data_IF_031766205677
#
_entry.id   IF_031766205677
#
_cell.length_a   1.000
_cell.length_b   1.000
_cell.length_c   1.000
_cell.angle_alpha   90.00
_cell.angle_beta   90.00
_cell.angle_gamma   90.00
#
_symmetry.space_group_name_H-M   'P 1'
#
loop_
_entity.id
_entity.type
_entity.pdbx_description
1 polymer ?
#
# COMPACT_ATOMS: atom_id res chain seq x y z
N UNK A 1 -10.62 88.45 17.45
CA UNK A 1 -10.55 88.56 18.67
C UNK A 1 -12.07 87.84 19.24
N UNK A 2 -12.02 87.15 20.17
CA UNK A 2 -13.25 86.71 21.20
C UNK A 2 -14.27 86.46 21.00
N UNK A 3 -15.38 85.46 21.15
CA UNK A 3 -14.82 83.94 22.61
C UNK A 3 -15.77 83.16 22.16
N UNK A 4 -15.64 82.06 22.20
CA UNK A 4 -16.99 80.97 22.78
C UNK A 4 -17.80 81.21 23.78
N UNK A 5 -19.07 80.22 24.93
CA UNK A 5 -18.82 78.95 24.35
C UNK A 5 -20.56 78.79 24.91
N UNK A 6 -21.25 77.12 24.80
CA UNK A 6 -22.50 76.88 25.19
C UNK A 6 -23.75 76.74 25.12
N UNK A 7 -24.42 76.11 25.40
CA UNK A 7 -24.39 74.16 25.51
C UNK A 7 -25.95 73.69 25.31
N UNK A 8 -25.65 72.49 25.19
CA UNK A 8 -26.72 71.28 25.25
C UNK A 8 -27.77 70.74 23.81
N UNK A 9 -27.41 69.63 23.01
CA UNK A 9 -27.64 68.69 23.46
C UNK A 9 -29.09 67.73 22.75
N UNK A 10 -29.02 66.82 21.82
CA UNK A 10 -29.99 65.81 22.10
C UNK A 10 -30.12 64.67 20.28
N UNK A 11 -29.34 63.53 21.06
CA UNK A 11 -29.41 62.62 20.10
C UNK A 11 -30.67 62.14 19.24
N UNK A 12 -30.59 61.32 18.09
CA UNK A 12 -31.44 60.30 17.65
C UNK A 12 -30.52 59.85 16.42
N UNK A 13 -30.22 58.43 16.76
CA UNK A 13 -29.39 57.56 15.81
C UNK A 13 -30.60 56.96 14.75
N UNK A 14 -30.33 56.41 13.35
CA UNK A 14 -30.32 55.74 12.91
C UNK A 14 -29.52 54.91 12.20
N UNK A 15 -29.08 53.86 12.80
CA UNK A 15 -28.50 52.71 12.46
C UNK A 15 -29.20 52.09 11.27
N UNK A 16 -28.32 51.66 10.12
CA UNK A 16 -28.37 50.48 8.88
C UNK A 16 -26.76 49.94 9.41
N UNK A 17 -27.05 48.60 10.34
CA UNK A 17 -26.45 47.48 10.30
C UNK A 17 -26.34 46.72 9.13
N UNK A 18 -25.68 46.62 8.07
CA UNK A 18 -25.91 45.42 7.08
C UNK A 18 -25.33 44.44 7.97
N UNK A 19 -26.03 43.08 8.06
CA UNK A 19 -25.27 41.55 7.93
C UNK A 19 -24.80 41.19 7.09
N UNK A 20 -23.37 41.03 7.15
CA UNK A 20 -22.32 40.79 5.85
C UNK A 20 -22.13 39.38 6.13
N UNK A 21 -23.29 38.56 6.29
CA UNK A 21 -23.28 37.47 6.03
C UNK A 21 -21.68 36.02 5.61
N UNK A 22 -20.96 36.20 6.34
CA UNK A 22 -19.67 35.63 5.96
C UNK A 22 -19.73 34.12 6.24
N UNK A 23 -20.22 33.85 5.08
CA UNK A 23 -20.56 32.12 4.67
C UNK A 23 -18.67 31.38 5.08
N UNK A 24 -18.20 31.33 5.75
CA UNK A 24 -17.44 30.70 6.39
C UNK A 24 -17.61 29.10 5.34
N UNK A 25 -17.17 28.87 3.97
CA UNK A 25 -17.08 27.29 3.70
C UNK A 25 -16.07 26.63 4.20
N UNK A 26 -16.36 25.00 4.74
CA UNK A 26 -15.47 24.34 5.74
C UNK A 26 -14.05 24.76 5.04
N UNK A 27 -12.98 24.72 5.29
CA UNK A 27 -11.87 24.67 4.88
C UNK A 27 -11.43 22.99 4.43
N UNK A 28 -11.86 22.39 3.99
CA UNK A 28 -11.75 21.07 3.20
C UNK A 28 -9.70 21.04 3.19
N UNK A 29 -9.40 20.19 3.71
CA UNK A 29 -7.94 19.80 3.72
C UNK A 29 -7.24 19.64 2.70
N UNK A 30 -6.30 20.72 1.95
CA UNK A 30 -5.77 20.70 0.50
C UNK A 30 -4.87 19.33 0.59
N UNK A 31 -5.26 18.48 -0.25
CA UNK A 31 -4.19 17.14 -0.60
C UNK A 31 -2.65 18.28 -0.89
N UNK A 32 -1.42 17.69 -0.63
CA UNK A 32 -0.10 18.36 -0.85
C UNK A 32 0.24 17.21 -2.07
N UNK A 33 0.01 17.55 -3.15
CA UNK A 33 0.59 16.68 -4.46
C UNK A 33 1.09 17.61 -5.44
N UNK A 34 2.63 17.77 -5.45
CA UNK A 34 3.08 18.51 -5.80
C UNK A 34 4.09 17.88 -6.87
N UNK A 35 3.71 18.29 -8.16
CA UNK A 35 4.55 17.41 -9.39
C UNK A 35 6.10 18.01 -9.50
N UNK A 36 6.56 17.59 -9.48
CA UNK A 36 8.54 17.93 -10.44
C UNK A 36 8.79 18.01 -11.27
N UNK A 37 9.84 18.48 -11.21
CA UNK A 37 9.96 18.84 -12.87
C UNK A 37 11.33 17.87 -13.84
N UNK A 38 11.53 16.19 -13.19
CA UNK A 38 12.14 15.72 -13.39
C UNK A 38 11.79 14.93 -14.44
N UNK A 39 10.48 14.93 -14.44
CA UNK A 39 10.12 14.79 -16.17
C UNK A 39 10.34 15.62 -17.46
N UNK A 40 11.08 16.43 -17.19
CA UNK A 40 10.79 17.72 -18.39
C UNK A 40 9.76 18.08 -18.81
N UNK A 41 9.26 17.93 -20.04
CA UNK A 41 8.44 18.36 -21.04
C UNK A 41 7.13 17.34 -20.25
N UNK A 42 7.28 15.95 -20.10
CA UNK A 42 6.34 15.04 -19.98
C UNK A 42 6.11 15.25 -18.17
N UNK A 43 5.67 16.61 -17.34
CA UNK A 43 5.77 16.68 -16.25
C UNK A 43 4.35 15.69 -15.61
N UNK A 44 4.18 15.74 -14.63
CA UNK A 44 3.17 15.28 -14.18
C UNK A 44 2.18 16.50 -14.05
N UNK A 45 0.83 16.44 -14.18
CA UNK A 45 0.02 17.63 -13.87
C UNK A 45 -1.18 17.12 -13.15
N UNK A 46 -1.40 17.99 -11.97
CA UNK A 46 -2.89 17.19 -11.12
C UNK A 46 -3.84 18.73 -11.48
N UNK A 47 -4.92 17.96 -11.37
CA UNK A 47 -6.03 19.01 -11.98
C UNK A 47 -7.00 18.93 -10.62
N UNK A 48 -7.29 19.73 -9.85
CA UNK A 48 -8.53 19.79 -8.91
C UNK A 48 -9.75 19.91 -10.14
N UNK A 49 -10.40 18.66 -9.79
CA UNK A 49 -12.54 18.42 -9.97
C UNK A 49 -12.92 17.90 -8.81
N UNK A 50 -13.78 18.23 -9.08
CA UNK A 50 -15.33 17.97 -8.26
C UNK A 50 -16.02 17.18 -8.57
N UNK A 51 -16.52 15.27 -8.65
CA UNK A 51 -16.68 13.97 -9.06
C UNK A 51 -18.08 14.53 -7.74
N UNK A 52 -19.36 15.49 -8.35
CA UNK A 52 -20.55 15.23 -7.94
C UNK A 52 -20.34 15.04 -5.87
N UNK A 53 -19.92 16.34 -5.78
CA UNK A 53 -19.65 16.42 -4.71
C UNK A 53 -18.25 15.92 -3.67
N UNK A 54 -17.50 14.80 -4.41
CA UNK A 54 -16.44 14.29 -4.25
C UNK A 54 -15.27 14.90 -4.59
N UNK A 55 -14.24 15.87 -3.93
CA UNK A 55 -13.22 16.68 -4.17
C UNK A 55 -12.13 15.32 -4.70
N UNK A 56 -11.60 15.44 -5.88
CA UNK A 56 -10.67 14.47 -6.51
C UNK A 56 -9.65 15.38 -7.07
N UNK A 57 -8.18 15.27 -6.99
CA UNK A 57 -7.35 15.31 -7.84
C UNK A 57 -6.72 14.53 -8.80
N UNK A 58 -7.42 14.82 -9.86
CA UNK A 58 -6.94 14.38 -11.51
C UNK A 58 -5.39 14.33 -11.78
N UNK A 59 -5.01 13.70 -12.00
CA UNK A 59 -3.87 13.38 -12.32
C UNK A 59 -3.15 12.80 -13.37
N UNK A 60 -2.72 13.74 -14.78
CA UNK A 60 -3.09 13.67 -16.10
C UNK A 60 -1.33 14.29 -16.45
N UNK A 61 -0.71 13.85 -17.93
CA UNK A 61 0.83 14.05 -17.84
C UNK A 61 1.66 12.62 -18.38
N UNK A 62 2.55 12.73 -17.68
CA UNK A 62 3.25 11.85 -17.24
C UNK A 62 4.23 11.95 -18.87
N UNK A 63 5.40 10.50 -18.15
CA UNK A 63 6.14 10.16 -19.25
C UNK A 63 5.96 8.91 -19.74
N UNK A 64 5.22 8.43 -21.15
CA UNK A 64 5.27 7.06 -21.50
C UNK A 64 6.01 5.99 -22.01
N UNK A 65 6.37 5.17 -21.83
CA UNK A 65 7.30 4.50 -22.24
C UNK A 65 6.66 2.63 -22.61
N UNK A 66 6.49 2.81 -23.56
CA UNK A 66 6.15 1.13 -23.67
C UNK A 66 4.82 1.16 -22.66
N UNK A 67 4.93 0.09 -22.09
CA UNK A 67 3.13 -0.10 -21.29
C UNK A 67 3.52 0.24 -20.05
N UNK A 68 4.57 1.74 -20.12
CA UNK A 68 4.80 1.91 -18.38
C UNK A 68 4.38 4.02 -18.60
N UNK A 69 3.83 4.26 -17.90
CA UNK A 69 3.55 5.67 -17.88
C UNK A 69 4.29 5.99 -16.14
N UNK A 70 5.21 7.16 -16.51
CA UNK A 70 5.75 7.59 -15.59
C UNK A 70 5.36 8.66 -14.90
N UNK A 71 5.05 8.65 -13.28
CA UNK A 71 4.93 10.39 -12.73
C UNK A 71 5.54 10.46 -11.56
N UNK A 72 6.13 11.66 -11.46
CA UNK A 72 7.02 12.37 -10.50
C UNK A 72 6.45 13.32 -9.71
N UNK A 73 6.57 13.42 -8.17
CA UNK A 73 6.42 14.56 -6.75
C UNK A 73 7.17 15.08 -6.52
N UNK A 74 7.47 15.90 -6.12
CA UNK A 74 7.89 16.78 -4.62
C UNK A 74 7.75 16.09 -3.89
N UNK A 75 6.20 16.36 -3.50
CA UNK A 75 5.03 15.55 -2.23
C UNK A 75 3.96 14.90 -3.05
N UNK A 76 3.40 14.04 -2.15
CA UNK A 76 2.14 13.41 -2.44
C UNK A 76 1.66 12.74 -1.57
N UNK A 77 0.87 13.58 -1.05
CA UNK A 77 -0.17 13.39 0.06
C UNK A 77 -1.52 13.34 -0.13
N UNK A 78 -2.44 12.74 0.34
CA UNK A 78 -4.05 12.73 0.24
C UNK A 78 -4.50 12.80 0.96
N UNK A 79 -5.16 14.11 1.61
CA UNK A 79 -6.25 14.34 2.78
C UNK A 79 -7.67 13.35 2.51
N UNK A 80 -7.66 13.13 3.77
CA UNK A 80 -9.34 12.32 4.20
C UNK A 80 -10.34 13.32 3.30
N UNK A 81 -11.46 12.28 3.17
CA UNK A 81 -12.45 12.44 2.37
C UNK A 81 -12.48 13.14 1.00
N UNK A 82 -11.22 12.88 0.74
CA UNK A 82 -11.00 13.55 -1.14
C UNK A 82 -9.77 12.25 -1.53
N UNK A 83 -9.96 12.22 -3.20
CA UNK A 83 -9.24 11.23 -3.86
C UNK A 83 -7.73 11.67 -4.69
N UNK A 84 -6.82 11.17 -5.00
CA UNK A 84 -6.14 11.39 -6.09
C UNK A 84 -6.43 9.80 -6.96
N UNK A 85 -6.36 10.40 -7.96
CA UNK A 85 -6.20 9.44 -9.65
C UNK A 85 -5.75 9.73 -10.79
N UNK A 86 -4.88 8.73 -10.74
CA UNK A 86 -4.31 8.67 -12.47
C UNK A 86 -4.69 8.51 -13.63
N UNK A 87 -4.99 8.94 -14.18
CA UNK A 87 -5.67 8.94 -15.65
C UNK A 87 -4.44 7.73 -16.56
N UNK A 88 -5.52 7.21 -17.14
CA UNK A 88 -4.74 6.03 -17.46
C UNK A 88 -5.25 6.56 -19.32
N UNK A 89 -4.28 7.31 -20.09
CA UNK A 89 -4.59 8.05 -21.46
C UNK A 89 -4.90 6.59 -22.68
N UNK A 90 -4.09 5.33 -22.23
CA UNK A 90 -4.08 4.46 -23.58
C UNK A 90 -4.29 2.78 -22.44
N UNK A 91 -4.96 1.85 -23.49
CA UNK A 91 -5.06 0.70 -22.90
C UNK A 91 -4.42 -0.06 -23.20
N UNK A 92 -3.27 0.35 -23.61
CA UNK A 92 -1.41 -0.79 -24.11
C UNK A 92 -0.47 -0.09 -22.42
N UNK A 93 -0.57 0.74 -21.83
CA UNK A 93 -0.34 0.81 -20.49
C UNK A 93 -0.92 -0.04 -19.42
N UNK A 94 0.12 -0.58 -18.93
CA UNK A 94 -0.21 -1.68 -17.67
C UNK A 94 0.66 -1.64 -16.57
N UNK A 95 1.35 -0.80 -16.48
CA UNK A 95 1.83 -0.07 -15.11
C UNK A 95 2.19 1.36 -15.17
N UNK A 96 1.43 1.84 -14.30
CA UNK A 96 1.92 3.23 -13.32
C UNK A 96 2.97 3.73 -12.68
N UNK A 97 3.53 4.50 -12.80
CA UNK A 97 4.74 4.39 -11.83
C UNK A 97 4.58 5.42 -11.57
N UNK A 98 4.43 5.74 -10.01
CA UNK A 98 4.41 7.39 -9.32
C UNK A 98 5.46 7.10 -8.41
N UNK A 99 7.02 7.79 -8.66
CA UNK A 99 7.78 8.82 -7.65
C UNK A 99 7.62 9.87 -6.62
N UNK A 100 8.18 9.69 -5.72
CA UNK A 100 8.14 10.51 -4.59
C UNK A 100 9.89 11.09 -4.37
N UNK A 101 9.87 12.43 -5.01
CA UNK A 101 11.48 12.88 -5.08
C UNK A 101 11.69 13.78 -3.62
N UNK A 102 11.15 14.49 -3.45
CA UNK A 102 11.25 15.08 -1.97
C UNK A 102 11.37 14.51 -0.57
N UNK A 103 11.77 14.96 0.17
CA UNK A 103 12.08 14.24 1.89
C UNK A 103 11.10 13.31 2.46
N UNK A 104 9.93 13.97 2.56
CA UNK A 104 9.08 13.62 3.45
C UNK A 104 8.21 12.59 2.84
N UNK A 105 7.73 11.65 3.73
CA UNK A 105 6.84 10.76 4.03
C UNK A 105 5.59 10.63 3.48
N UNK A 106 4.90 10.01 2.19
CA UNK A 106 3.40 10.25 1.36
C UNK A 106 2.68 9.78 2.85
N UNK A 107 1.48 10.61 3.22
CA UNK A 107 0.66 10.82 4.16
C UNK A 107 -0.66 10.34 3.09
N UNK A 108 -1.30 9.22 3.00
CA UNK A 108 -2.49 9.16 2.33
C UNK A 108 -3.59 8.59 3.42
N UNK A 109 -4.25 9.42 3.36
CA UNK A 109 -6.13 9.46 4.36
C UNK A 109 -6.89 9.48 3.49
N UNK A 110 -7.05 9.76 2.07
CA UNK A 110 -8.02 9.26 1.58
C UNK A 110 -7.72 8.29 0.44
N UNK A 111 -8.25 8.42 -0.79
CA UNK A 111 -8.58 7.74 -1.87
C UNK A 111 -7.50 7.57 -2.77
N UNK A 112 -7.09 6.31 -2.70
CA UNK A 112 -5.80 6.56 -4.24
C UNK A 112 -6.41 5.68 -5.18
N UNK A 113 -6.36 6.11 -6.47
CA UNK A 113 -7.46 4.98 -7.85
C UNK A 113 -6.54 5.83 -8.90
N UNK A 114 -7.03 4.76 -9.82
CA UNK A 114 -6.56 4.90 -11.44
C UNK A 114 -8.04 5.16 -11.89
N UNK A 115 -8.34 5.65 -13.54
CA UNK A 115 -9.04 5.76 -13.90
C UNK A 115 -8.52 6.00 -15.89
N UNK A 116 -9.80 5.58 -16.50
CA UNK A 116 -8.96 6.31 -17.94
C UNK A 116 -9.63 4.43 -18.79
N UNK A 117 -8.63 4.18 -19.66
CA UNK A 117 -8.53 3.21 -20.45
C UNK A 117 -8.03 1.77 -19.38
N UNK A 118 -8.22 1.02 -19.92
CA UNK A 118 -7.67 -0.41 -19.33
C UNK A 118 -7.95 -0.52 -17.54
N UNK A 119 -6.69 -1.44 -17.28
CA UNK A 119 -6.49 -1.82 -16.03
C UNK A 119 -5.29 -1.92 -15.82
N UNK A 120 -4.72 -0.76 -15.69
CA UNK A 120 -3.08 -0.85 -14.88
C UNK A 120 -2.73 -0.78 -13.73
N UNK A 121 -1.93 -1.62 -13.50
CA UNK A 121 -1.61 -1.64 -11.97
C UNK A 121 -0.50 -0.36 -11.61
N UNK A 122 -0.75 0.03 -10.04
CA UNK A 122 -0.38 1.12 -9.88
C UNK A 122 1.43 0.84 -8.95
N UNK A 123 2.35 1.63 -8.90
CA UNK A 123 3.26 1.56 -7.87
C UNK A 123 3.71 2.83 -7.68
N UNK A 124 3.32 3.15 -6.35
CA UNK A 124 3.96 4.47 -5.46
C UNK A 124 5.14 3.74 -4.98
N UNK A 125 5.78 4.69 -4.86
CA UNK A 125 7.93 4.85 -4.45
C UNK A 125 7.60 6.35 -4.25
N UNK A 126 7.99 5.68 -2.68
CA UNK A 126 8.33 7.07 -1.84
C UNK A 126 9.45 6.28 -0.62
N UNK A 127 11.14 6.75 -0.83
CA UNK A 127 12.02 6.41 -0.19
C UNK A 127 11.72 7.03 1.23
N UNK A 128 11.32 7.97 1.66
CA UNK A 128 11.07 8.44 3.06
C UNK A 128 9.73 7.25 3.82
N UNK A 129 8.99 7.13 3.12
CA UNK A 129 8.03 6.01 4.42
C UNK A 129 6.65 6.41 3.82
N UNK A 130 5.85 5.58 3.91
CA UNK A 130 4.40 5.62 3.63
C UNK A 130 3.73 5.86 4.85
N UNK A 131 2.27 6.19 4.97
CA UNK A 131 1.54 6.71 6.15
C UNK A 131 -0.23 6.04 5.21
N UNK A 132 -1.05 4.81 5.42
CA UNK A 132 -1.99 4.72 4.92
C UNK A 132 -2.85 4.62 6.40
N UNK A 133 -4.02 5.99 6.28
CA UNK A 133 -3.99 6.13 7.58
C UNK A 133 -5.64 5.88 7.84
N UNK A 134 -6.47 5.72 8.88
CA UNK A 134 -7.64 4.88 9.00
C UNK A 134 -8.71 4.94 7.75
N UNK A 135 -9.32 6.52 7.44
CA UNK A 135 -10.08 6.39 6.01
C UNK A 135 -9.09 6.70 4.66
N UNK A 136 -8.06 5.42 4.63
CA UNK A 136 -7.37 5.13 3.25
C UNK A 136 -8.35 4.12 2.88
N UNK A 137 -8.16 4.38 1.35
CA UNK A 137 -9.03 3.38 0.56
C UNK A 137 -8.09 2.99 -0.96
N UNK A 138 -8.35 2.08 -1.36
CA UNK A 138 -8.04 1.87 -3.02
C UNK A 138 -9.13 1.75 -4.13
N UNK A 139 -8.99 2.48 -4.96
CA UNK A 139 -10.13 2.63 -6.40
C UNK A 139 -9.40 2.32 -7.24
N UNK A 140 -8.25 0.96 -7.53
CA UNK A 140 -7.44 1.04 -8.77
C UNK A 140 -7.95 -0.06 -9.25
N UNK A 141 -7.48 -0.11 -10.75
CA UNK A 141 -8.45 -1.26 -11.66
C UNK A 141 -7.51 -2.32 -11.93
N UNK A 142 -6.30 -2.65 -11.25
CA UNK A 142 -5.34 -3.72 -11.08
C UNK A 142 -4.50 -3.73 -9.93
N UNK A 143 -3.45 -4.47 -10.28
CA UNK A 143 -2.21 -4.50 -9.05
C UNK A 143 -2.01 -3.15 -8.27
N UNK A 144 -1.78 -3.43 -7.05
CA UNK A 144 -1.07 -2.00 -6.23
C UNK A 144 0.05 -2.57 -5.55
N UNK A 145 1.22 -1.55 -5.85
CA UNK A 145 2.40 -1.87 -5.41
C UNK A 145 3.06 -0.23 -4.35
N UNK A 146 3.15 -0.40 -3.18
CA UNK A 146 3.48 0.90 -2.19
C UNK A 146 4.94 0.33 -1.98
N UNK A 147 6.41 0.88 -2.04
CA UNK A 147 7.31 0.58 -1.89
C UNK A 147 8.17 1.88 -1.46
N UNK A 148 9.06 1.69 -0.37
CA UNK A 148 10.45 2.48 -0.08
C UNK A 148 11.40 2.60 -0.64
N UNK A 149 11.41 1.81 -1.65
CA UNK A 149 12.99 1.24 -2.50
C UNK A 149 13.26 2.99 -3.11
N UNK A 150 14.95 2.81 -3.55
CA UNK A 150 15.07 3.85 -4.08
C UNK A 150 15.02 4.20 -5.76
N UNK A 151 14.10 2.97 -5.69
CA UNK A 151 14.00 3.07 -7.47
C UNK A 151 13.43 1.12 -7.65
N UNK A 152 12.88 1.28 -9.04
CA UNK A 152 12.61 0.35 -10.06
C UNK A 152 13.12 0.10 -10.79
N UNK A 153 13.47 -1.26 -11.21
CA UNK A 153 14.40 -1.85 -12.46
C UNK A 153 13.76 -2.36 -13.40
N UNK A 154 13.89 -2.50 -14.86
CA UNK A 154 13.48 -2.89 -15.96
C UNK A 154 14.57 -3.76 -16.37
N UNK A 155 14.55 -4.92 -15.94
CA UNK A 155 15.88 -5.74 -16.38
C UNK A 155 17.24 -5.04 -16.30
N UNK A 156 18.08 -5.28 -17.76
CA UNK A 156 18.84 -4.42 -17.36
C UNK A 156 18.53 -3.25 -18.77
N UNK A 157 17.19 -2.62 -18.76
CA UNK A 157 17.13 -1.37 -19.56
C UNK A 157 17.36 0.03 -18.89
N UNK A 158 17.40 -0.68 -17.48
CA UNK A 158 17.29 0.73 -16.65
C UNK A 158 17.06 0.78 -15.40
N UNK A 159 16.76 1.94 -14.67
CA UNK A 159 16.34 2.32 -13.44
C UNK A 159 15.31 3.41 -13.42
N UNK A 160 13.95 3.35 -12.95
CA UNK A 160 13.06 4.61 -12.39
C UNK A 160 13.87 4.91 -11.13
N UNK A 161 14.34 5.99 -10.60
CA UNK A 161 14.83 6.42 -9.58
C UNK A 161 14.31 7.47 -8.49
N UNK A 162 13.98 7.12 -7.45
CA UNK A 162 13.67 8.56 -7.02
C UNK A 162 14.70 8.85 -6.01
N UNK A 163 15.50 8.63 -5.61
CA UNK A 163 16.92 9.70 -5.41
C UNK A 163 17.80 10.00 -5.82
N UNK A 164 17.70 9.76 -7.04
CA UNK A 164 18.73 9.88 -8.18
C UNK A 164 17.46 10.26 -9.69
N UNK A 165 17.02 10.99 -9.24
CA UNK A 165 15.63 10.97 -10.69
C UNK A 165 16.31 12.06 -11.65
N UNK A 166 16.24 11.21 -12.90
CA UNK A 166 16.21 11.46 -14.07
C UNK A 166 14.88 10.81 -14.70
N UNK A 167 15.07 11.83 -16.21
CA UNK A 167 14.19 11.44 -17.22
C UNK A 167 14.12 10.28 -17.42
N UNK A 168 13.10 9.24 -17.36
CA UNK A 168 12.99 7.91 -18.04
C UNK A 168 13.34 7.93 -19.02
N UNK A 169 14.27 6.83 -19.03
CA UNK A 169 14.82 5.76 -20.62
C UNK A 169 13.52 5.56 -21.69
N UNK A 170 14.30 6.04 -22.64
CA UNK A 170 13.48 5.45 -23.54
C UNK A 170 13.11 3.56 -23.80
N UNK A 171 14.06 3.28 -23.24
CA UNK A 171 14.04 1.61 -23.15
C UNK A 171 13.32 0.99 -22.09
N UNK A 172 12.72 1.83 -21.18
CA UNK A 172 11.78 1.25 -19.54
C UNK A 172 10.60 1.01 -20.60
N UNK A 173 10.03 0.24 -21.23
CA UNK A 173 9.06 -0.49 -22.12
C UNK A 173 8.41 -1.98 -21.63
N UNK A 174 9.60 -2.48 -20.96
CA UNK A 174 8.53 -3.72 -20.20
C UNK A 174 8.37 -3.72 -18.65
N UNK A 175 8.10 -4.79 -18.15
CA UNK A 175 7.45 -4.65 -16.51
C UNK A 175 8.34 -4.50 -15.68
N UNK A 176 8.23 -4.10 -14.62
CA UNK A 176 9.02 -3.94 -13.30
C UNK A 176 9.62 -5.77 -13.02
N UNK A 177 10.81 -5.21 -12.85
CA UNK A 177 11.71 -6.81 -12.43
C UNK A 177 12.44 -6.73 -11.14
N UNK A 178 12.45 -5.83 -10.57
CA UNK A 178 12.80 -5.55 -9.32
C UNK A 178 13.14 -4.27 -8.59
N UNK A 179 13.15 -3.89 -6.98
CA UNK A 179 13.06 -2.86 -5.86
C UNK A 179 14.93 -2.81 -5.56
N UNK A 180 15.53 -1.09 -6.08
CA UNK A 180 16.64 -0.74 -5.39
C UNK A 180 16.35 -0.49 -4.54
N UNK A 181 16.85 -0.96 -3.59
CA UNK A 181 17.49 0.12 -1.89
C UNK A 181 18.78 -0.04 -1.85
N UNK A 182 18.97 1.43 -2.02
CA UNK A 182 20.76 2.41 -1.66
C UNK A 182 20.70 3.11 -0.53
N UNK A 183 19.73 3.39 0.38
CA UNK A 183 19.75 3.53 1.67
C UNK A 183 19.42 3.18 2.88
N UNK A 184 20.08 3.68 4.29
CA UNK A 184 20.23 3.01 5.51
C UNK A 184 19.63 3.77 6.44
N UNK A 185 18.65 3.90 7.06
CA UNK A 185 17.54 2.98 7.02
C UNK A 185 16.15 3.38 5.81
N UNK A 186 15.85 2.07 5.53
CA UNK A 186 14.81 2.27 4.38
C UNK A 186 13.55 2.95 5.35
N UNK A 187 12.45 4.05 4.29
CA UNK A 187 11.60 4.53 5.16
C UNK A 187 10.23 3.51 5.81
N UNK A 188 9.69 3.10 6.63
CA UNK A 188 8.85 2.52 7.35
C UNK A 188 7.20 2.74 6.28
N UNK A 189 6.93 1.18 6.12
CA UNK A 189 4.84 1.26 6.24
C UNK A 189 4.39 1.11 6.92
N UNK A 190 3.22 2.16 7.14
CA UNK A 190 2.05 1.99 8.33
C UNK A 190 1.01 1.80 7.53
N UNK A 191 0.19 0.93 7.85
CA UNK A 191 -1.18 0.65 7.36
C UNK A 191 -1.85 0.74 8.90
N UNK A 192 -3.52 1.67 8.74
CA UNK A 192 -3.99 1.43 9.55
C UNK A 192 -5.42 2.34 9.08
N UNK A 193 -5.71 1.30 7.56
CA UNK A 193 -6.73 1.40 6.74
C UNK A 193 -7.74 0.67 7.34
N UNK A 194 -8.86 0.92 8.11
CA UNK A 194 -10.06 0.01 8.79
C UNK A 194 -11.42 0.49 8.76
N UNK A 195 -11.52 2.10 7.42
CA UNK A 195 -13.14 2.00 6.67
C UNK A 195 -13.56 1.20 6.10
N UNK A 196 -14.36 1.27 5.96
CA UNK A 196 -15.48 0.66 5.06
C UNK A 196 -14.93 1.47 3.16
N UNK A 197 -14.35 0.22 2.40
CA UNK A 197 -14.06 1.21 1.36
C UNK A 197 -15.39 2.10 0.05
N UNK A 198 -16.36 1.27 0.48
CA UNK A 198 -17.53 2.16 0.09
C UNK A 198 -18.79 2.32 1.07
N UNK A 199 -19.52 3.54 0.85
CA UNK A 199 -21.20 3.07 2.01
C UNK A 199 -21.48 2.05 2.01
N UNK A 200 -21.65 1.11 1.24
CA UNK A 200 -22.41 -0.24 1.02
C UNK A 200 -21.34 -1.26 1.60
N UNK A 201 -20.51 -1.12 1.56
CA UNK A 201 -19.59 -2.56 1.73
C UNK A 201 -19.19 -2.79 2.84
N UNK A 202 -18.92 -4.36 3.20
CA UNK A 202 -18.54 -4.71 4.40
C UNK A 202 -17.58 -4.58 4.57
N UNK A 203 -16.59 -4.53 3.28
CA UNK A 203 -15.05 -4.74 2.93
C UNK A 203 -14.20 -3.74 4.03
N UNK A 204 -13.44 -3.53 4.67
CA UNK A 204 -12.66 -2.50 4.93
C UNK A 204 -11.59 -2.01 4.63
N UNK A 205 -10.76 -1.05 4.79
CA UNK A 205 -9.39 -0.98 4.54
C UNK A 205 -8.93 -0.85 2.99
N UNK A 206 -7.69 -1.44 2.75
CA UNK A 206 -6.83 -1.68 1.32
C UNK A 206 -7.92 -2.56 0.65
N UNK A 207 -7.81 -2.36 -0.36
CA UNK A 207 -8.73 -3.58 -1.46
C UNK A 207 -8.03 -3.56 -2.62
N UNK A 208 -7.86 -4.42 -3.28
CA UNK A 208 -7.07 -4.55 -4.95
C UNK A 208 -8.56 -5.37 -5.36
N UNK A 209 -8.82 -5.38 -6.94
CA UNK A 209 -9.45 -6.08 -7.58
C UNK A 209 -9.66 -7.84 -7.32
N UNK A 210 -10.25 -8.62 -7.65
CA UNK A 210 -10.40 -9.89 -7.26
C UNK A 210 -9.02 -10.31 -8.27
N UNK A 211 -8.61 -11.26 -8.06
CA UNK A 211 -7.39 -12.13 -8.75
C UNK A 211 -5.95 -11.00 -8.83
N UNK A 212 -6.12 -9.70 -8.53
CA UNK A 212 -5.04 -8.49 -7.97
C UNK A 212 -4.02 -8.69 -7.19
N UNK A 213 -2.91 -8.44 -6.94
CA UNK A 213 -1.91 -8.29 -6.14
C UNK A 213 -2.02 -7.09 -5.01
N UNK A 214 -1.35 -6.67 -4.09
CA UNK A 214 -1.18 -5.88 -3.21
C UNK A 214 0.22 -5.89 -2.39
N UNK A 215 1.03 -5.12 -2.91
CA UNK A 215 2.26 -5.87 -2.26
C UNK A 215 3.40 -4.35 -1.40
N UNK A 216 3.21 -4.31 -0.28
CA UNK A 216 4.13 -3.19 0.22
C UNK A 216 5.42 -3.91 1.06
N UNK A 217 6.80 -3.40 0.24
CA UNK A 217 8.13 -3.45 0.68
C UNK A 217 8.60 -1.94 0.63
N UNK A 218 9.26 -2.11 2.11
CA UNK A 218 9.99 -1.03 2.47
C UNK A 218 10.73 -1.53 3.64
N UNK A 219 11.05 -0.82 4.60
CA UNK A 219 11.87 -0.57 5.82
C UNK A 219 11.25 -1.69 6.57
N UNK A 220 10.94 -1.33 7.68
CA UNK A 220 9.74 -1.89 8.70
C UNK A 220 8.64 -1.80 7.55
N UNK A 221 7.29 -2.80 7.95
CA UNK A 221 6.04 -2.81 7.24
C UNK A 221 5.69 -3.12 8.18
N UNK A 222 4.51 -2.10 8.78
CA UNK A 222 3.06 -2.67 9.85
C UNK A 222 2.02 -2.71 9.36
N UNK A 223 1.18 -3.56 9.72
CA UNK A 223 -0.61 -3.39 9.71
C UNK A 223 -0.70 -3.48 11.50
N UNK A 224 -1.48 -1.64 11.07
CA UNK A 224 -1.58 -1.59 12.64
C UNK A 224 -2.97 -1.25 12.42
N UNK A 225 -3.96 -1.98 12.80
CA UNK A 225 -5.41 -2.08 12.77
C UNK A 225 -6.07 -1.61 11.54
N UNK A 226 -4.72 -2.08 10.33
CA UNK A 226 -5.62 -1.54 9.39
C UNK A 226 -5.72 -3.00 8.84
N UNK A 227 -6.94 -3.44 7.29
CA UNK A 227 -7.11 -4.55 6.90
C UNK A 227 -6.34 -4.35 5.23
N UNK A 228 -6.07 -5.52 4.35
CA UNK A 228 -5.55 -5.91 3.50
C UNK A 228 -6.01 -6.66 2.77
N UNK A 229 -6.85 -6.80 1.87
CA UNK A 229 -7.81 -7.56 0.91
C UNK A 229 -7.47 -7.36 -0.71
N UNK A 230 -7.08 -8.94 -0.93
CA UNK A 230 -6.55 -9.30 -2.29
C UNK A 230 -7.43 -10.49 -2.29
N UNK A 231 -8.80 -10.60 -2.90
CA UNK A 231 -9.11 -12.00 -2.75
C UNK A 231 -8.76 -12.95 -4.31
N UNK A 232 -8.62 -13.88 -4.05
CA UNK A 232 -7.88 -14.67 -4.57
C UNK A 232 -6.81 -14.54 -5.91
N UNK A 233 -6.33 -13.18 -5.28
CA UNK A 233 -4.79 -12.81 -5.67
C UNK A 233 -3.77 -12.81 -4.35
N UNK A 234 -3.27 -11.85 -4.64
CA UNK A 234 -1.85 -12.13 -3.70
C UNK A 234 -1.32 -11.10 -2.64
N UNK A 235 -1.30 -11.34 -1.35
CA UNK A 235 -0.74 -10.12 -0.27
C UNK A 235 1.14 -10.53 -0.06
N UNK A 236 1.72 -9.48 -0.54
CA UNK A 236 3.56 -9.47 -0.20
C UNK A 236 3.78 -8.37 0.67
N UNK A 237 4.03 -9.00 2.24
CA UNK A 237 4.95 -7.79 2.64
C UNK A 237 6.34 -8.10 3.13
N UNK A 238 7.08 -7.37 2.87
CA UNK A 238 8.64 -7.01 2.60
C UNK A 238 9.64 -6.49 3.80
N UNK A 239 10.34 -6.46 4.04
CA UNK A 239 10.88 -5.80 5.52
C UNK A 239 12.26 -6.21 4.47
N UNK A 240 13.62 -3.98 4.23
CA UNK A 240 14.50 -4.42 4.24
C UNK A 240 15.73 -3.38 5.10
N UNK A 241 16.32 -3.99 6.01
CA UNK A 241 17.61 -3.34 6.59
C UNK A 241 18.54 -2.33 6.33
N UNK A 242 18.51 -3.15 4.54
CA UNK A 242 19.97 -2.73 4.15
C UNK A 242 19.66 -2.47 2.78
N UNK A 243 20.70 -1.74 2.19
CA UNK A 243 21.02 -2.03 0.64
C UNK A 243 20.89 -3.46 0.06
N UNK A 244 19.89 -3.34 -1.08
CA UNK A 244 19.49 -4.68 -1.87
C UNK A 244 19.17 -4.37 -2.66
N UNK A 245 18.83 -5.49 -3.36
CA UNK A 245 17.67 -5.40 -4.96
C UNK A 245 16.69 -6.92 -4.81
N UNK A 246 15.43 -6.65 -4.40
CA UNK A 246 14.69 -7.72 -4.12
C UNK A 246 13.69 -7.73 -5.82
N UNK A 247 13.87 -8.91 -6.11
CA UNK A 247 13.51 -8.88 -7.66
C UNK A 247 11.81 -9.03 -7.38
N UNK A 248 11.27 -9.21 -8.92
CA UNK A 248 9.69 -8.90 -8.70
C UNK A 248 9.44 -10.05 -9.88
N UNK A 249 8.87 -11.49 -9.81
CA UNK A 249 8.33 -11.85 -10.51
C UNK A 249 6.90 -11.67 -11.59
N UNK A 250 6.84 -12.43 -13.04
CA UNK A 250 6.19 -12.04 -13.47
C UNK A 250 4.19 -12.05 -12.81
N UNK A 251 4.06 -12.92 -11.77
CA UNK A 251 3.28 -13.17 -10.81
C UNK A 251 3.24 -12.49 -9.81
N UNK A 252 3.86 -11.89 -9.80
CA UNK A 252 3.95 -10.55 -8.69
C UNK A 252 4.49 -10.72 -6.76
N UNK A 253 4.99 -12.50 -7.09
CA UNK A 253 6.02 -12.67 -5.79
C UNK A 253 7.25 -12.26 -5.83
N UNK A 254 7.10 -11.40 -4.60
CA UNK A 254 8.96 -11.01 -4.42
C UNK A 254 9.66 -12.21 -4.39
N UNK A 255 11.18 -11.97 -4.74
CA UNK A 255 12.20 -12.53 -4.61
C UNK A 255 13.50 -12.20 -4.06
N UNK A 256 13.33 -12.32 -2.60
CA UNK A 256 14.45 -11.92 -1.65
C UNK A 256 15.72 -12.84 -1.87
N UNK A 257 17.17 -12.01 -2.28
CA UNK A 257 18.31 -12.62 -2.49
C UNK A 257 18.19 -13.92 -1.05
N UNK A 258 19.12 -14.65 -0.97
CA UNK A 258 20.19 -15.23 0.23
C UNK A 258 20.40 -14.65 1.03
N UNK A 259 20.74 -14.40 2.36
CA UNK A 259 21.64 -13.61 3.22
C UNK A 259 21.54 -11.83 3.21
N UNK A 260 20.66 -11.41 2.52
CA UNK A 260 19.66 -9.69 2.53
C UNK A 260 19.21 -9.89 3.73
N UNK A 261 19.76 -9.06 4.32
CA UNK A 261 19.20 -8.50 5.85
C UNK A 261 17.59 -7.73 5.74
N UNK A 262 17.17 -8.33 6.19
CA UNK A 262 15.67 -8.28 6.28
C UNK A 262 15.05 -6.88 7.50
N UNK A 263 14.45 -6.20 7.47
CA UNK A 263 13.11 -5.71 8.60
C UNK A 263 12.31 -5.73 8.88
N UNK A 264 11.90 -5.87 10.16
CA UNK A 264 10.61 -6.28 10.93
C UNK A 264 9.27 -6.18 10.39
N UNK A 265 8.52 -7.37 10.11
CA UNK A 265 7.24 -7.22 9.76
C UNK A 265 6.61 -7.08 11.08
N UNK A 266 4.91 -6.23 11.48
CA UNK A 266 4.19 -6.62 12.34
C UNK A 266 2.40 -6.49 11.71
N UNK A 267 2.01 -7.52 12.31
CA UNK A 267 0.48 -7.33 11.99
C UNK A 267 -0.67 -6.88 13.52
N UNK A 268 -0.55 -5.76 14.09
CA UNK A 268 -1.65 -6.01 14.90
C UNK A 268 -2.75 -5.24 15.64
N UNK A 269 -2.70 -5.09 16.87
CA UNK A 269 -4.14 -4.44 16.75
C UNK A 269 -5.66 -4.46 16.01
N UNK A 270 -6.08 -5.84 15.87
CA UNK A 270 -7.21 -6.11 15.31
C UNK A 270 -6.54 -6.02 13.51
N UNK A 271 -5.41 -6.23 12.75
CA UNK A 271 -5.48 -6.07 11.71
C UNK A 271 -5.58 -7.29 10.83
N UNK A 272 -5.86 -7.00 9.41
CA UNK A 272 -6.91 -8.47 9.10
C UNK A 272 -5.92 -8.50 7.40
N UNK A 273 -5.38 -9.64 6.93
CA UNK A 273 -5.05 -9.75 5.93
C UNK A 273 -5.81 -11.16 4.86
N UNK A 274 -6.78 -10.72 4.03
CA UNK A 274 -7.26 -12.00 3.56
C UNK A 274 -7.32 -12.35 2.18
N UNK A 275 -7.36 -13.09 1.38
CA UNK A 275 -6.68 -13.00 0.06
C UNK A 275 -8.17 -14.46 0.05
N UNK A 276 -9.45 -15.32 0.84
CA UNK A 276 -9.92 -16.00 0.48
C UNK A 276 -10.57 -15.73 -0.56
N UNK A 277 -10.80 -17.12 -1.46
CA UNK A 277 -11.39 -16.84 -2.94
C UNK A 277 -11.85 -18.74 -2.91
N UNK A 278 -12.51 -18.44 -4.27
CA UNK A 278 -12.78 -19.92 -4.61
C UNK A 278 -11.80 -20.14 -5.35
N UNK A 279 -10.77 -19.70 -5.67
CA UNK A 279 -9.31 -20.00 -5.91
C UNK A 279 -8.41 -19.06 -5.84
N UNK A 280 -7.38 -19.78 -5.73
CA UNK A 280 -5.73 -18.98 -5.24
C UNK A 280 -5.76 -18.60 -4.43
N UNK A 281 -5.28 -17.11 -4.08
CA UNK A 281 -5.34 -16.60 -2.79
C UNK A 281 -3.97 -16.38 -2.05
N UNK A 282 -2.90 -16.09 -2.50
CA UNK A 282 -1.70 -16.33 -1.82
C UNK A 282 -0.99 -14.98 -0.48
N UNK A 283 -0.79 -15.51 0.60
CA UNK A 283 0.02 -14.01 1.30
C UNK A 283 1.68 -14.93 1.53
N UNK A 284 2.46 -13.96 1.15
CA UNK A 284 4.02 -14.38 1.82
C UNK A 284 4.10 -12.91 2.07
N UNK A 285 4.68 -13.02 3.27
CA UNK A 285 5.77 -12.64 4.47
C UNK A 285 7.21 -12.45 4.79
N UNK A 286 7.68 -11.54 4.33
CA UNK A 286 9.72 -11.57 4.25
C UNK A 286 9.97 -10.77 5.56
N UNK A 287 10.60 -11.24 6.66
CA UNK A 287 10.98 -10.22 7.27
C UNK A 287 12.37 -10.51 8.14
N UNK A 288 12.64 -9.71 9.27
CA UNK A 288 13.88 -10.31 10.45
C UNK A 288 12.99 -11.16 11.77
N UNK A 289 12.28 -9.91 12.30
CA UNK A 289 11.40 -10.78 12.88
C UNK A 289 9.59 -10.52 12.52
N UNK A 290 8.91 -11.37 12.77
CA UNK A 290 7.33 -11.41 11.99
C UNK A 290 7.11 -11.68 13.75
N UNK A 291 5.54 -10.78 13.93
CA UNK A 291 4.69 -10.32 15.03
C UNK A 291 3.60 -10.22 14.58
N UNK A 292 3.15 -11.48 14.67
CA UNK A 292 1.43 -11.71 14.25
C UNK A 292 0.50 -11.43 15.93
N UNK A 293 0.15 -10.01 16.29
CA UNK A 293 -0.63 -9.88 17.68
C UNK A 293 -1.97 -9.53 18.19
N UNK A 294 -2.03 -9.16 19.15
CA UNK A 294 -3.30 -8.27 19.27
C UNK A 294 -4.69 -8.28 18.63
N UNK A 295 -4.89 -9.67 18.68
CA UNK A 295 -6.29 -10.26 17.93
C UNK A 295 -6.59 -9.82 16.27
N UNK A 296 -5.35 -9.97 15.68
CA UNK A 296 -5.00 -10.06 14.41
C UNK A 296 -4.90 -11.09 13.11
N UNK A 297 -5.27 -10.82 12.17
CA UNK A 297 -5.42 -12.80 11.04
C UNK A 297 -5.25 -12.54 10.12
N UNK A 298 -5.05 -13.64 9.62
CA UNK A 298 -4.00 -13.86 8.09
C UNK A 298 -4.80 -14.66 7.54
N UNK A 299 -5.71 -14.89 6.42
CA UNK A 299 -6.70 -15.60 5.87
C UNK A 299 -6.16 -15.92 4.37
N UNK A 300 -6.05 -17.46 4.12
CA UNK A 300 -6.03 -18.04 2.91
C UNK A 300 -7.28 -19.07 2.79
N UNK A 301 -7.56 -19.21 1.33
CA UNK A 301 -8.51 -20.85 1.64
C UNK A 301 -9.14 -20.24 0.81
N UNK A 302 -10.58 -21.22 0.63
CA UNK A 302 -11.90 -21.67 -0.19
C UNK A 302 -12.69 -20.59 1.29
N UNK A 303 -12.83 -19.23 0.58
CA UNK A 303 -14.00 -18.57 1.67
C UNK A 303 -15.99 -19.00 1.37
N UNK A 304 -16.55 -19.04 2.35
CA UNK A 304 -17.94 -19.43 2.55
C UNK A 304 -18.80 -19.44 1.10
N UNK A 305 -19.56 -20.57 1.10
CA UNK A 305 -20.31 -20.91 0.14
C UNK A 305 -19.13 -20.48 -1.39
N UNK A 306 -18.31 -20.76 -1.74
CA UNK A 306 -17.58 -20.88 -2.77
C UNK A 306 -17.15 -22.40 -3.21
N UNK A 307 -16.35 -22.27 -4.33
CA UNK A 307 -15.66 -23.48 -4.82
C UNK A 307 -16.18 -24.33 -5.61
N UNK A 308 -15.73 -25.62 -5.94
CA UNK A 308 -16.05 -26.72 -6.60
C UNK A 308 -15.01 -27.71 -6.06
N UNK A 309 -15.08 -29.29 -7.01
CA UNK A 309 -14.60 -29.87 -6.59
C UNK A 309 -12.90 -29.69 -7.31
N UNK A 310 -12.82 -29.18 -7.93
CA UNK A 310 -11.52 -28.23 -8.86
C UNK A 310 -10.70 -27.34 -8.35
N UNK A 311 -11.68 -26.89 -7.42
CA UNK A 311 -10.95 -25.64 -6.77
C UNK A 311 -9.78 -25.45 -5.61
N UNK A 312 -8.61 -25.12 -6.05
CA UNK A 312 -7.81 -24.76 -5.48
C UNK A 312 -6.74 -23.58 -4.51
N UNK A 313 -7.28 -23.72 -3.54
CA UNK A 313 -6.84 -22.00 -2.81
C UNK A 313 -5.12 -21.84 -2.60
N UNK A 314 -4.78 -20.85 -2.97
CA UNK A 314 -3.23 -20.49 -3.03
C UNK A 314 -2.68 -20.85 -1.47
N UNK A 315 -0.94 -20.43 -1.22
CA UNK A 315 -0.73 -20.73 0.19
C UNK A 315 -0.41 -19.75 0.84
N UNK A 316 0.00 -20.13 2.57
CA UNK A 316 0.53 -18.92 2.90
C UNK A 316 2.25 -19.13 3.17
N UNK A 317 3.25 -17.74 3.14
CA UNK A 317 4.23 -18.40 3.43
C UNK A 317 4.98 -17.08 4.03
N UNK A 318 5.49 -17.94 5.36
CA UNK A 318 5.99 -16.89 6.46
C UNK A 318 7.17 -17.37 6.34
N UNK A 319 8.27 -16.15 6.15
CA UNK A 319 9.87 -16.24 5.94
C UNK A 319 10.51 -15.25 7.02
N UNK A 320 10.55 -15.51 8.00
CA UNK A 320 11.37 -14.49 8.84
C UNK A 320 12.94 -15.43 9.14
N UNK A 321 13.99 -14.47 9.16
CA UNK A 321 15.75 -14.71 9.44
C UNK A 321 15.49 -14.93 10.94
N UNK A 322 14.70 -14.50 11.69
CA UNK A 322 14.75 -14.22 13.21
C UNK A 322 13.29 -15.25 13.66
N UNK A 323 12.95 -14.24 14.66
CA UNK A 323 11.50 -15.15 15.36
C UNK A 323 10.32 -14.50 14.45
N UNK A 324 9.41 -15.93 14.21
CA UNK A 324 8.17 -15.58 14.24
C UNK A 324 7.27 -15.94 15.58
N UNK A 325 6.37 -14.82 15.71
CA UNK A 325 5.56 -14.31 17.28
C UNK A 325 4.25 -14.56 16.48
N UNK A 326 3.07 -15.57 17.29
CA UNK A 326 1.95 -15.41 16.71
C UNK A 326 1.18 -15.53 18.33
N UNK A 327 0.88 -14.18 18.42
CA UNK A 327 0.16 -14.42 20.02
C UNK A 327 -1.13 -13.46 20.28
N UNK A 328 -1.73 -13.34 21.46
CA UNK A 328 -2.86 -12.57 22.21
C UNK A 328 -4.16 -12.95 21.04
N UNK A 329 -4.72 -14.04 20.42
CA UNK A 329 -5.75 -14.62 20.33
C UNK A 329 -5.56 -14.41 18.78
N UNK A 330 -4.02 -14.06 17.91
CA UNK A 330 -3.89 -13.88 16.81
C UNK A 330 -3.68 -15.76 16.63
N UNK A 331 -4.01 -15.42 14.76
CA UNK A 331 -4.14 -16.66 14.41
C UNK A 331 -3.63 -16.14 12.88
N UNK A 332 -3.07 -17.64 12.12
CA UNK A 332 -2.94 -17.95 10.38
C UNK A 332 -3.74 -18.75 10.28
N UNK A 333 -4.41 -18.82 9.18
CA UNK A 333 -5.32 -20.01 8.80
C UNK A 333 -5.35 -20.17 7.29
N UNK A 334 -5.06 -20.98 6.27
CA UNK A 334 -5.43 -21.29 5.03
C UNK A 334 -6.47 -22.78 5.35
N UNK A 335 -7.82 -22.32 5.47
CA UNK A 335 -9.08 -23.52 5.24
C UNK A 335 -9.83 -23.31 4.33
N UNK A 336 -11.17 -24.02 4.05
CA UNK A 336 -11.77 -24.62 3.51
C UNK A 336 -13.15 -23.97 4.13
N UNK A 337 -13.79 -23.11 4.01
CA UNK A 337 -14.83 -22.29 4.84
C UNK A 337 -16.26 -23.45 4.97
N UNK A 338 -17.41 -22.98 5.95
CA UNK A 338 -18.71 -23.58 5.72
C UNK A 338 -19.44 -23.27 4.17
N UNK A 339 -19.90 -24.66 4.00
CA UNK A 339 -20.61 -24.68 2.85
C UNK A 339 -19.32 -24.50 1.67
N UNK A 340 -18.10 -24.16 1.59
CA UNK A 340 -17.29 -24.61 0.49
C UNK A 340 -16.98 -26.05 -0.21
N UNK A 341 -16.50 -25.73 -0.92
CA UNK A 341 -15.35 -27.28 -1.57
C UNK A 341 -14.61 -26.77 -2.64
N UNK A 342 -13.42 -27.92 -2.32
CA UNK A 342 -12.53 -27.47 -3.25
C UNK A 342 -10.77 -28.04 -2.05
N UNK A 343 -9.62 -28.14 -2.54
CA UNK A 343 -8.39 -28.29 -1.77
C UNK A 343 -8.05 -27.02 -0.96
N UNK A 344 -7.55 -27.10 0.04
CA UNK A 344 -7.18 -25.97 1.05
C UNK A 344 -5.28 -25.73 0.30
N UNK A 345 -5.01 -24.82 0.60
CA UNK A 345 -3.86 -24.62 0.54
C UNK A 345 -2.49 -25.01 1.31
N UNK A 346 -1.15 -24.44 2.01
CA UNK A 346 -0.52 -24.70 2.52
C UNK A 346 -0.43 -23.45 3.30
N UNK A 347 0.38 -23.80 4.41
CA UNK A 347 0.85 -22.85 5.15
C UNK A 347 2.67 -23.44 5.56
N UNK A 348 3.28 -22.41 5.21
CA UNK A 348 4.67 -22.63 4.95
C UNK A 348 5.38 -21.45 5.90
N UNK A 349 5.88 -22.18 6.99
CA UNK A 349 6.76 -21.54 7.85
C UNK A 349 8.62 -21.49 7.93
N UNK A 350 9.33 -20.48 7.71
CA UNK A 350 10.77 -20.12 7.81
C UNK A 350 11.27 -19.36 8.90
N UNK A 351 11.90 -20.23 9.67
CA UNK A 351 12.28 -19.21 11.00
C UNK A 351 13.39 -19.79 11.44
N UNK A 352 14.35 -19.12 12.87
CA UNK A 352 15.33 -19.46 13.25
C UNK A 352 14.73 -19.57 14.39
N UNK A 353 13.63 -19.46 14.96
CA UNK A 353 12.49 -19.39 16.08
C UNK A 353 10.72 -19.13 16.01
N UNK A 354 10.53 -19.51 16.32
CA UNK A 354 8.74 -19.64 16.28
C UNK A 354 8.40 -20.11 17.49
N UNK A 355 7.05 -19.32 18.14
CA UNK A 355 6.22 -19.47 19.03
C UNK A 355 5.06 -19.03 18.76
N UNK A 356 4.16 -19.98 18.99
CA UNK A 356 2.88 -20.15 19.08
C UNK A 356 1.48 -20.60 20.04
N UNK A 357 0.33 -19.92 20.74
CA UNK A 357 -0.32 -20.56 21.61
C UNK A 357 -0.97 -21.76 21.27
N UNK A 358 -0.42 -22.74 21.88
CA UNK A 358 -1.17 -24.45 21.86
C UNK A 358 -2.52 -24.64 21.75
N UNK A 359 -3.41 -23.76 21.34
CA UNK A 359 -4.73 -24.18 20.54
C UNK A 359 -5.35 -23.21 19.24
N UNK A 360 -4.49 -22.81 18.50
CA UNK A 360 -4.60 -21.93 17.54
C UNK A 360 -4.03 -22.07 16.36
N UNK A 361 -4.07 -23.55 15.71
CA UNK A 361 -3.84 -24.18 14.62
C UNK A 361 -3.68 -24.99 13.81
N UNK A 362 -5.06 -25.14 12.72
CA UNK A 362 -4.76 -26.64 11.78
C UNK A 362 -3.41 -26.37 11.48
N UNK A 363 -2.65 -27.43 11.40
CA UNK A 363 -1.25 -27.66 10.31
C UNK A 363 -1.23 -28.60 9.97
N UNK A 364 -1.37 -28.34 8.57
CA UNK A 364 -0.37 -29.47 7.60
C UNK A 364 1.07 -28.53 6.76
N UNK A 365 1.90 -28.67 8.60
CA UNK A 365 3.46 -27.86 8.12
C UNK A 365 4.45 -29.02 7.44
N UNK A 366 5.55 -28.81 6.87
CA UNK A 366 6.47 -29.18 6.51
C UNK A 366 7.26 -27.96 7.38
N UNK A 367 8.18 -27.93 8.56
CA UNK A 367 8.73 -27.23 9.07
C UNK A 367 9.93 -27.41 8.42
N UNK A 368 10.82 -26.79 7.58
CA UNK A 368 12.50 -26.97 8.15
C UNK A 368 13.07 -26.34 8.50
N UNK A 369 13.80 -26.77 9.42
CA UNK A 369 14.99 -25.84 10.29
C UNK A 369 16.25 -25.91 9.01
N UNK A 370 17.11 -24.08 8.95
CA UNK A 370 18.01 -23.59 8.50
C UNK A 370 19.24 -24.65 8.09
N UNK A 371 19.26 -25.68 9.57
CA UNK A 371 20.65 -25.95 9.70
C UNK A 371 20.69 -27.25 10.18
N UNK A 372 20.97 -28.22 9.31
CA UNK A 372 21.00 -29.50 9.08
C UNK A 372 22.58 -29.60 10.36
N UNK A 373 22.78 -29.56 11.11
CA UNK A 373 23.93 -30.02 12.04
C UNK A 373 23.58 -31.61 12.02
N UNK A 374 24.84 -32.23 11.54
CA UNK A 374 25.04 -33.26 11.16
C UNK A 374 25.74 -34.06 12.58
N UNK A 375 24.73 -34.64 13.11
CA UNK A 375 25.14 -35.46 14.27
C UNK A 375 25.64 -36.96 14.05
N UNK A 376 26.90 -36.73 13.59
CA UNK A 376 28.18 -38.20 13.41
C UNK A 376 27.63 -38.72 14.87
N UNK A 377 27.72 -40.37 14.65
CA UNK A 377 27.48 -40.98 16.08
C UNK A 377 29.08 -42.37 15.14
N UNK A 378 29.84 -41.91 15.84
CA UNK A 378 30.55 -42.92 15.99
C UNK A 378 29.67 -44.15 16.87
N UNK A 379 29.87 -45.13 16.56
CA UNK A 379 30.59 -46.66 16.39
C UNK A 379 29.89 -47.79 16.23
#
# INVERSE_FOLDING_TARGET
MKTQPWQMAVAIGLGMSGAIVISILPAVAQSVIVPDETLGNERSVVLPLDANGFPVDAIIGGAQRGQNLFHSFREFNVSAGRGAYFFNPDATIQNILARVTGSNASTILGTLGTFGQGSPNLFLINPNGMIFGANASLNVQGSFVATTANGVKFGDRGIFSATQPEIPSALLTIDPSAFLFNQIPAGNIVVQANQPISPDSDTLGLQVPNGESLLLLGGNVTIDGGQLNAWGGRVELGGLAKPGIIGLNENWSLRFPDGIARSDVSVTNQAFIDVQAANGGNISIYAHNLGISRNSYLFAGIREALGNQESQAGDIILDAIGEIQVRDRSFVSNFIDTGSTGNGGNINIVADSWEHPTFAMSIHTQCQPRHSIGQSNRS
#
